data_IF_199676835196
#
_entry.id   IF_199676835196
#
_cell.length_a   1.000
_cell.length_b   1.000
_cell.length_c   1.000
_cell.angle_alpha   90.00
_cell.angle_beta   90.00
_cell.angle_gamma   90.00
#
_symmetry.space_group_name_H-M   'P 1'
#
loop_
_entity.id
_entity.type
_entity.pdbx_description
1 polymer ?
#
# COMPACT_ATOMS: atom_id res chain seq x y z
N UNK A 1 -32.28 30.66 -67.86
CA UNK A 1 -31.46 29.49 -67.93
C UNK A 1 -30.11 29.24 -67.28
N UNK A 2 -30.11 29.18 -66.00
CA UNK A 2 -28.76 29.23 -65.04
C UNK A 2 -28.31 27.89 -64.76
N UNK A 3 -27.50 27.21 -65.78
CA UNK A 3 -27.09 26.27 -66.02
C UNK A 3 -25.60 25.96 -64.44
N UNK A 4 -25.88 25.04 -63.71
CA UNK A 4 -25.13 24.66 -62.14
C UNK A 4 -23.76 24.18 -63.09
N UNK A 5 -22.50 23.88 -62.89
CA UNK A 5 -21.67 22.69 -62.84
C UNK A 5 -21.85 21.95 -62.11
N UNK A 6 -21.56 20.59 -61.98
CA UNK A 6 -21.98 19.25 -61.34
C UNK A 6 -20.26 19.34 -60.85
N UNK A 7 -19.90 19.56 -60.17
CA UNK A 7 -18.63 19.16 -59.45
C UNK A 7 -18.31 17.85 -59.13
N UNK A 8 -18.03 16.73 -60.10
CA UNK A 8 -17.54 15.26 -59.29
C UNK A 8 -16.68 15.07 -58.77
N UNK A 9 -16.42 15.37 -57.50
CA UNK A 9 -15.12 14.76 -56.71
C UNK A 9 -15.23 13.92 -56.89
N UNK A 10 -14.89 12.80 -57.54
CA UNK A 10 -14.88 11.62 -57.33
C UNK A 10 -13.27 11.00 -56.68
N UNK A 11 -13.62 11.33 -55.06
CA UNK A 11 -12.34 11.25 -54.39
C UNK A 11 -11.93 9.74 -54.29
N UNK A 12 -11.42 8.96 -54.91
CA UNK A 12 -10.54 7.80 -54.99
C UNK A 12 -9.87 7.83 -53.95
N UNK A 13 -9.50 8.19 -52.33
CA UNK A 13 -8.43 7.62 -51.65
C UNK A 13 -7.82 6.40 -51.47
N UNK A 14 -6.90 6.66 -52.56
CA UNK A 14 -5.85 5.59 -52.76
C UNK A 14 -5.73 4.85 -51.11
N UNK A 15 -6.23 3.79 -51.06
CA UNK A 15 -5.36 2.81 -49.77
C UNK A 15 -4.08 2.01 -50.09
N UNK A 16 -3.58 3.32 -50.26
CA UNK A 16 -1.98 2.24 -50.67
C UNK A 16 -1.71 1.97 -49.43
N UNK A 17 -0.27 1.14 -49.85
CA UNK A 17 0.22 0.33 -48.84
C UNK A 17 0.29 0.89 -47.53
N UNK A 18 1.09 2.35 -47.85
CA UNK A 18 1.50 3.38 -47.00
C UNK A 18 0.39 3.89 -45.92
N UNK A 19 -1.08 3.81 -46.09
CA UNK A 19 -1.96 3.73 -45.30
C UNK A 19 -1.83 2.24 -43.95
N UNK A 20 -1.81 1.14 -44.66
CA UNK A 20 -1.83 0.13 -43.88
C UNK A 20 -0.36 0.11 -42.82
N UNK A 21 0.64 0.37 -43.22
CA UNK A 21 1.68 0.08 -42.39
C UNK A 21 1.50 1.43 -41.54
N UNK A 22 1.72 2.51 -41.51
CA UNK A 22 0.89 3.51 -40.74
C UNK A 22 0.18 3.17 -39.69
N UNK A 23 -0.89 2.20 -40.25
CA UNK A 23 -1.96 1.91 -38.62
C UNK A 23 -1.57 0.64 -38.26
N UNK A 24 -0.37 0.16 -38.90
CA UNK A 24 0.22 -1.16 -38.15
C UNK A 24 1.24 -0.40 -37.00
N UNK A 25 2.16 0.48 -37.31
CA UNK A 25 2.85 1.36 -36.42
C UNK A 25 2.24 2.03 -35.24
N UNK A 26 0.90 2.60 -35.55
CA UNK A 26 0.24 3.43 -34.86
C UNK A 26 -0.42 2.20 -33.57
N UNK A 27 -0.91 0.80 -34.19
CA UNK A 27 -1.49 -0.08 -32.95
C UNK A 27 -0.46 -0.42 -32.57
N UNK A 28 1.03 -0.76 -32.84
CA UNK A 28 1.86 -1.69 -31.80
C UNK A 28 2.61 -0.28 -31.29
N UNK A 29 2.49 0.99 -31.55
CA UNK A 29 2.80 1.76 -30.25
C UNK A 29 1.81 2.42 -29.43
N UNK A 30 0.39 1.91 -29.59
CA UNK A 30 -0.54 2.07 -28.58
C UNK A 30 -0.40 1.13 -27.41
N UNK A 31 -0.09 -0.15 -28.01
CA UNK A 31 0.12 -1.41 -27.15
C UNK A 31 1.46 -1.31 -26.45
N UNK A 32 2.70 -0.79 -27.00
CA UNK A 32 3.92 -0.46 -26.42
C UNK A 32 3.61 0.55 -24.98
N UNK A 33 2.76 1.79 -25.32
CA UNK A 33 2.47 2.40 -24.51
C UNK A 33 2.01 2.30 -23.86
N UNK A 34 0.97 1.46 -23.88
CA UNK A 34 0.05 0.27 -22.63
C UNK A 34 0.40 -0.21 -21.60
N UNK A 35 1.40 -1.13 -22.65
CA UNK A 35 2.76 -2.06 -21.57
C UNK A 35 3.15 -1.14 -20.50
N UNK A 36 3.67 -0.16 -21.54
CA UNK A 36 4.39 0.76 -20.19
C UNK A 36 3.97 1.64 -19.39
N UNK A 37 3.24 1.86 -19.40
CA UNK A 37 2.24 2.73 -18.44
C UNK A 37 1.66 1.41 -17.52
N UNK A 38 1.38 0.20 -17.72
CA UNK A 38 0.97 -0.40 -16.86
C UNK A 38 1.92 -1.01 -16.07
N UNK A 39 3.26 -1.30 -16.57
CA UNK A 39 4.48 -1.49 -15.68
C UNK A 39 4.85 -0.96 -14.84
N UNK A 40 4.77 0.70 -15.26
CA UNK A 40 5.28 1.92 -14.31
C UNK A 40 3.96 2.19 -13.38
N UNK A 41 2.65 2.14 -13.51
CA UNK A 41 1.64 2.00 -12.64
C UNK A 41 1.44 0.80 -11.34
N UNK A 42 2.12 -0.41 -12.04
CA UNK A 42 2.30 -1.09 -10.91
C UNK A 42 3.81 -1.15 -9.78
N UNK A 43 4.53 -0.80 -10.52
CA UNK A 43 5.84 -0.19 -9.80
C UNK A 43 5.74 1.08 -9.25
N UNK A 44 4.89 1.79 -9.10
CA UNK A 44 4.58 3.36 -8.48
C UNK A 44 3.87 2.83 -7.18
N UNK A 45 2.84 1.57 -7.70
CA UNK A 45 1.76 1.66 -6.72
C UNK A 45 2.75 1.32 -5.48
N UNK A 46 1.97 1.88 -4.13
CA UNK A 46 2.43 2.17 -3.18
C UNK A 46 2.11 0.76 -2.03
N UNK A 47 1.11 0.01 -2.64
CA UNK A 47 0.78 -1.36 -1.81
C UNK A 47 1.94 -2.60 -2.66
N UNK A 48 2.62 -2.27 -3.46
CA UNK A 48 4.31 -2.99 -4.06
C UNK A 48 5.46 -2.46 -3.70
N UNK A 49 5.38 -0.95 -3.41
CA UNK A 49 6.63 -0.52 -3.39
C UNK A 49 7.25 -1.26 -2.39
N UNK A 50 8.83 -1.31 -2.37
CA UNK A 50 9.73 -1.80 -0.98
C UNK A 50 9.47 -3.36 -0.74
N UNK A 51 8.43 -4.08 -1.30
CA UNK A 51 8.54 -5.73 -1.48
C UNK A 51 9.76 -6.24 -1.35
N UNK A 52 10.25 -6.02 -2.83
CA UNK A 52 11.21 -6.58 -3.12
C UNK A 52 12.22 -7.10 -1.53
N UNK A 53 12.51 -5.59 -1.28
CA UNK A 53 13.03 -5.25 -0.07
C UNK A 53 13.30 -6.36 1.02
N UNK A 54 12.03 -5.95 1.62
CA UNK A 54 11.59 -6.22 3.02
C UNK A 54 10.83 -7.06 2.87
N UNK A 55 10.36 -7.88 1.87
CA UNK A 55 9.47 -9.18 1.60
C UNK A 55 7.55 -8.48 1.57
N UNK A 56 7.45 -7.84 2.55
CA UNK A 56 6.07 -6.77 2.15
C UNK A 56 6.29 -5.48 1.75
N UNK A 57 5.21 -4.76 0.75
CA UNK A 57 5.23 -3.41 0.97
C UNK A 57 4.72 -2.64 2.30
N UNK A 58 5.31 -1.60 2.45
CA UNK A 58 4.92 -0.58 3.48
C UNK A 58 3.73 -0.85 4.11
N UNK A 59 2.61 -0.22 2.97
CA UNK A 59 1.01 -0.43 2.93
C UNK A 59 0.93 -1.62 3.46
N UNK A 60 0.87 -2.64 2.56
CA UNK A 60 0.59 -3.93 2.98
C UNK A 60 0.88 -4.45 4.65
N UNK A 61 1.93 -3.93 5.00
CA UNK A 61 2.29 -3.83 6.42
C UNK A 61 1.18 -3.35 7.12
N UNK A 62 1.26 -2.42 6.83
CA UNK A 62 0.09 -1.30 8.08
C UNK A 62 -1.25 -2.13 7.68
N UNK A 63 -2.04 -2.67 6.37
CA UNK A 63 -3.21 -3.07 6.64
C UNK A 63 -3.23 -4.36 7.38
N UNK A 64 -2.31 -5.21 7.26
CA UNK A 64 -1.94 -6.04 8.05
C UNK A 64 -1.59 -6.19 9.66
N UNK A 65 -1.48 -5.34 10.19
CA UNK A 65 -0.81 -4.19 11.39
C UNK A 65 -2.27 -3.82 11.67
N UNK A 66 -3.13 -3.26 11.20
CA UNK A 66 -4.53 -3.01 11.51
C UNK A 66 -5.56 -4.19 11.51
N UNK A 67 -5.16 -5.46 10.74
CA UNK A 67 -6.12 -6.70 10.71
C UNK A 67 -5.51 -7.26 12.08
N UNK A 68 -4.39 -7.23 12.35
CA UNK A 68 -4.45 -7.82 13.76
C UNK A 68 -4.66 -7.33 15.00
N UNK A 69 -4.66 -6.15 14.78
CA UNK A 69 -4.84 -5.15 16.11
C UNK A 69 -6.48 -5.35 16.12
N UNK A 70 -7.36 -5.13 14.87
CA UNK A 70 -8.81 -5.74 15.37
C UNK A 70 -9.21 -6.94 15.64
N UNK A 71 -8.40 -7.62 15.28
CA UNK A 71 -8.38 -9.15 15.40
C UNK A 71 -8.21 -9.60 16.99
N UNK A 72 -7.06 -8.97 17.90
CA UNK A 72 -6.78 -8.82 18.89
C UNK A 72 -8.17 -8.32 19.66
N UNK A 73 -8.69 -6.93 19.47
CA UNK A 73 -9.50 -6.31 19.94
C UNK A 73 -11.06 -6.99 19.87
N UNK A 74 -11.26 -7.79 19.12
CA UNK A 74 -12.38 -8.61 19.11
C UNK A 74 -12.63 -9.89 20.04
N UNK A 75 -11.14 -10.33 19.85
CA UNK A 75 -10.94 -11.32 21.26
C UNK A 75 -10.98 -10.58 22.47
N UNK A 76 -10.65 -9.39 22.83
CA UNK A 76 -10.91 -9.37 24.49
C UNK A 76 -12.45 -9.00 24.49
N UNK A 77 -13.23 -8.53 23.60
CA UNK A 77 -14.44 -8.40 23.59
C UNK A 77 -15.42 -9.60 23.57
N UNK A 78 -14.71 -10.53 23.28
CA UNK A 78 -15.57 -12.49 23.34
C UNK A 78 -15.50 -12.49 24.97
N UNK A 79 -14.32 -12.15 25.64
CA UNK A 79 -13.79 -12.43 26.79
C UNK A 79 -14.99 -12.24 28.02
N UNK A 80 -15.36 -12.96 29.20
CA UNK A 80 -16.70 -12.32 29.94
C UNK A 80 -16.51 -11.20 30.74
N UNK A 81 -17.62 -10.48 30.27
CA UNK A 81 -17.63 -8.81 30.47
C UNK A 81 -16.89 -8.02 29.22
N UNK A 82 -16.53 -8.39 28.43
CA UNK A 82 -15.84 -8.36 27.22
C UNK A 82 -17.41 -7.45 26.51
N UNK A 83 -17.15 -6.23 25.94
CA UNK A 83 -17.88 -5.53 25.29
C UNK A 83 -16.82 -4.69 23.76
N UNK A 84 -18.27 -5.10 22.80
CA UNK A 84 -17.70 -4.67 21.37
C UNK A 84 -16.58 -3.10 21.83
N UNK A 85 -15.18 -3.60 21.13
CA UNK A 85 -14.39 -2.29 21.46
C UNK A 85 -14.45 -1.69 20.16
N UNK A 86 -14.31 -0.58 19.47
CA UNK A 86 -14.42 0.47 18.51
C UNK A 86 -12.59 0.90 18.33
N UNK A 87 -12.15 0.86 17.36
CA UNK A 87 -10.77 1.36 17.15
C UNK A 87 -10.89 2.34 16.05
N UNK A 88 -10.25 3.58 16.22
CA UNK A 88 -10.37 4.50 15.26
C UNK A 88 -8.74 4.84 15.17
N UNK A 89 -8.10 5.29 14.03
CA UNK A 89 -6.57 5.92 13.54
C UNK A 89 -6.62 7.15 12.99
N UNK A 90 -5.30 7.84 13.22
CA UNK A 90 -5.25 8.89 12.33
C UNK A 90 -4.03 7.95 11.62
N UNK A 91 -4.52 8.11 10.28
CA UNK A 91 -3.59 7.73 9.34
C UNK A 91 -2.47 8.56 8.65
N UNK A 92 -1.97 9.63 9.29
CA UNK A 92 -0.99 10.28 8.68
C UNK A 92 -0.18 9.88 10.23
N UNK A 93 -0.15 9.34 11.08
CA UNK A 93 0.48 8.90 12.53
C UNK A 93 0.79 7.69 12.14
N UNK A 94 -0.01 7.19 11.33
CA UNK A 94 0.45 5.55 11.17
C UNK A 94 1.11 5.55 10.29
N UNK A 95 1.24 6.37 9.21
CA UNK A 95 2.27 6.23 7.85
C UNK A 95 3.56 6.60 8.11
N UNK A 96 3.25 8.03 8.82
CA UNK A 96 4.72 8.77 9.29
C UNK A 96 5.23 7.69 10.10
N UNK A 97 4.55 6.78 10.97
CA UNK A 97 5.13 5.84 11.98
C UNK A 97 6.01 4.78 11.90
N UNK A 98 5.78 4.27 10.60
CA UNK A 98 6.54 3.17 10.02
C UNK A 98 7.62 3.43 9.51
N UNK A 99 9.09 2.65 9.67
CA UNK A 99 10.24 2.60 9.81
C UNK A 99 10.39 1.27 9.45
N UNK A 100 11.79 1.58 8.23
CA UNK A 100 12.60 0.51 7.14
C UNK A 100 12.82 -0.68 8.90
N UNK A 101 13.24 -1.40 8.46
CA UNK A 101 14.07 -2.70 9.42
C UNK A 101 13.74 -2.19 10.68
N UNK A 102 13.92 -3.89 11.31
CA UNK A 102 14.08 -4.05 13.23
C UNK A 102 15.39 -3.54 13.75
N UNK A 103 15.13 -2.48 14.90
CA UNK A 103 16.29 -2.90 15.54
C UNK A 103 16.08 -3.55 16.63
N UNK A 104 17.24 -4.53 16.62
CA UNK A 104 17.32 -5.40 17.53
C UNK A 104 18.19 -5.20 19.14
N UNK A 105 17.64 -5.34 20.02
CA UNK A 105 18.16 -4.34 21.44
C UNK A 105 19.84 -5.31 21.20
N UNK A 106 20.65 -4.18 21.47
CA UNK A 106 22.29 -4.80 21.63
C UNK A 106 22.29 -5.76 22.26
N UNK A 107 23.12 -6.95 22.24
CA UNK A 107 23.59 -6.78 23.92
C UNK A 107 23.92 -5.82 25.23
N UNK A 108 23.79 -6.22 25.91
CA UNK A 108 23.95 -5.84 27.29
C UNK A 108 25.50 -4.34 27.59
N UNK A 109 26.86 -5.71 26.75
CA UNK A 109 28.46 -4.73 26.97
C UNK A 109 28.93 -4.76 25.48
N UNK A 110 27.52 -3.94 24.48
CA UNK A 110 28.07 -3.73 23.02
C UNK A 110 27.73 -2.52 22.60
N UNK A 111 29.10 -2.12 22.17
CA UNK A 111 29.28 -0.57 22.07
C UNK A 111 28.41 -0.39 20.34
N UNK A 112 28.54 -1.46 19.53
CA UNK A 112 28.14 -1.44 18.47
C UNK A 112 27.06 -1.66 18.39
N UNK A 113 26.43 -0.68 17.07
CA UNK A 113 24.90 -0.42 16.46
C UNK A 113 24.54 -1.73 16.05
N UNK A 114 23.27 -1.75 17.03
CA UNK A 114 22.47 -3.08 16.37
C UNK A 114 22.52 -3.04 14.84
N UNK A 115 22.79 -4.62 14.75
CA UNK A 115 22.29 -4.85 13.29
C UNK A 115 20.74 -4.90 12.70
N UNK A 116 20.37 -4.21 11.59
CA UNK A 116 18.77 -4.18 11.16
C UNK A 116 18.94 -5.16 10.35
N UNK A 117 17.97 -6.01 10.80
CA UNK A 117 16.75 -7.28 10.10
C UNK A 117 16.33 -6.13 8.85
N UNK A 118 16.22 -6.84 7.60
CA UNK A 118 15.01 -6.50 6.89
C UNK A 118 13.40 -6.73 7.37
N UNK A 119 12.63 -5.75 6.62
CA UNK A 119 11.50 -5.76 7.25
C UNK A 119 10.87 -4.36 7.83
N UNK A 120 9.60 -4.54 8.60
CA UNK A 120 9.11 -2.90 9.13
C UNK A 120 8.84 -2.92 10.57
N UNK A 121 8.58 -2.09 10.89
CA UNK A 121 8.81 -1.65 12.15
C UNK A 121 7.83 -0.27 12.63
N UNK A 122 6.72 -0.24 13.28
CA UNK A 122 5.87 0.40 13.39
C UNK A 122 5.44 0.59 15.06
N UNK A 123 5.63 2.09 15.45
CA UNK A 123 5.24 2.44 16.86
C UNK A 123 3.94 3.26 16.74
N UNK A 124 2.59 3.05 16.89
CA UNK A 124 1.71 4.52 17.04
C UNK A 124 0.82 4.17 17.91
N UNK A 125 -0.67 4.76 18.01
CA UNK A 125 -1.54 5.31 18.68
C UNK A 125 -2.97 4.83 17.78
N UNK A 126 -3.60 3.79 18.81
CA UNK A 126 -4.92 3.61 18.65
C UNK A 126 -6.16 3.97 19.53
N UNK A 127 -6.89 5.04 19.26
CA UNK A 127 -8.06 5.82 20.18
C UNK A 127 -8.95 3.99 19.78
N UNK A 128 -9.27 3.28 21.54
CA UNK A 128 -10.37 2.67 21.34
C UNK A 128 -11.57 3.22 22.46
N UNK A 129 -12.91 2.83 21.55
CA UNK A 129 -13.96 3.72 22.35
C UNK A 129 -14.68 2.22 22.87
N UNK A 130 -15.27 2.43 23.72
CA UNK A 130 -16.57 1.56 24.15
C UNK A 130 -17.60 2.12 24.59
N UNK A 131 -19.00 1.62 24.03
CA UNK A 131 -19.93 1.61 24.47
C UNK A 131 -20.44 2.58 26.04
N UNK A 132 -20.73 3.75 26.32
CA UNK A 132 -20.96 4.21 27.59
C UNK A 132 -19.53 4.49 28.16
N UNK A 133 -18.68 4.66 28.08
CA UNK A 133 -17.36 5.29 28.50
C UNK A 133 -16.49 5.38 27.50
N UNK A 134 -15.43 7.02 28.36
CA UNK A 134 -14.64 7.42 27.07
C UNK A 134 -13.45 7.04 26.95
N UNK A 135 -13.45 7.33 25.08
CA UNK A 135 -12.13 6.69 24.95
C UNK A 135 -10.77 6.95 25.19
N UNK A 136 -10.29 6.34 25.15
CA UNK A 136 -8.88 5.68 25.56
C UNK A 136 -7.86 6.20 24.46
N UNK A 137 -6.73 6.56 24.70
CA UNK A 137 -5.91 6.42 23.61
C UNK A 137 -4.77 5.11 23.94
N UNK A 138 -4.53 4.23 22.66
CA UNK A 138 -3.30 2.79 23.45
C UNK A 138 -2.12 3.15 22.76
N UNK A 139 -0.88 2.68 23.42
CA UNK A 139 -0.12 2.59 22.08
C UNK A 139 0.15 1.44 21.61
N UNK A 140 0.33 1.20 20.52
CA UNK A 140 0.61 -0.26 20.37
C UNK A 140 1.81 -0.33 19.11
N UNK A 141 2.61 -1.10 18.92
CA UNK A 141 3.70 -1.41 17.83
C UNK A 141 3.77 -2.64 17.27
N UNK A 142 3.94 -2.74 16.01
CA UNK A 142 4.13 -3.76 14.95
C UNK A 142 5.69 -4.49 14.46
N UNK A 143 5.84 -5.10 14.22
CA UNK A 143 6.97 -5.85 13.78
C UNK A 143 6.86 -6.53 12.80
N UNK A 144 7.24 -6.53 11.26
CA UNK A 144 7.46 -7.88 10.18
C UNK A 144 8.74 -7.60 9.71
N UNK A 145 9.26 -8.86 10.44
CA UNK A 145 10.26 -9.41 9.50
C UNK A 145 10.83 -10.47 8.28
N UNK A 146 11.01 -9.86 7.54
CA UNK A 146 10.76 -10.41 5.82
C UNK A 146 10.90 -11.59 6.17
N UNK A 147 9.88 -12.27 5.61
CA UNK A 147 9.50 -14.56 5.52
C UNK A 147 8.79 -14.26 6.39
N UNK A 148 8.40 -13.70 7.53
CA UNK A 148 7.62 -14.19 8.54
C UNK A 148 6.19 -12.97 9.15
N UNK A 149 5.28 -13.55 9.83
CA UNK A 149 4.41 -12.86 10.15
C UNK A 149 4.19 -12.24 10.85
N UNK A 150 3.38 -10.52 10.36
CA UNK A 150 3.84 -9.38 11.42
C UNK A 150 2.72 -10.21 12.71
N UNK A 151 3.69 -9.23 13.62
CA UNK A 151 3.82 -8.94 15.44
C UNK A 151 3.44 -8.05 15.55
N UNK A 152 2.01 -8.15 16.49
CA UNK A 152 1.34 -6.96 17.15
C UNK A 152 1.97 -7.04 18.72
N UNK A 153 2.42 -5.63 19.06
CA UNK A 153 3.50 -5.77 20.35
C UNK A 153 2.79 -4.62 21.34
N UNK A 154 2.02 -4.94 22.29
CA UNK A 154 1.30 -3.82 23.02
C UNK A 154 2.89 -3.10 24.19
N UNK A 155 2.99 -2.08 23.89
CA UNK A 155 4.25 -1.94 24.91
C UNK A 155 3.39 -1.89 25.90
N UNK A 156 3.71 -2.81 26.87
CA UNK A 156 3.42 -2.03 28.47
C UNK A 156 3.76 -1.14 28.74
N UNK A 157 2.86 -0.55 29.69
CA UNK A 157 3.40 0.82 30.06
C UNK A 157 4.08 0.57 31.76
N UNK A 158 5.50 0.97 31.18
CA UNK A 158 6.09 0.79 32.19
C UNK A 158 5.35 1.65 33.74
N UNK A 159 5.04 0.99 34.50
CA UNK A 159 4.96 1.35 35.68
C UNK A 159 5.78 2.01 36.45
#
# INVERSE_FOLDING_TARGET
MNSYPSSNQNNKGGRGTTGKVLLWVALLLSVALLGFMTVWAVRSNPLYSNAEANGLSKYKFIEQCKDKLADQLSEFAKQPGGAPLGASYNARDIVSSVNEGISQRPPANSTALPPRIPGWSMVSQVKVSREGFASQTVPFGCQYEKDKQVQLQFPLAQQ
#
